data_IF_849343998205
#
_entry.id   IF_849343998205
#
_cell.length_a   1.000
_cell.length_b   1.000
_cell.length_c   1.000
_cell.angle_alpha   90.00
_cell.angle_beta   90.00
_cell.angle_gamma   90.00
#
_symmetry.space_group_name_H-M   'P 1'
#
loop_
_entity.id
_entity.type
_entity.pdbx_description
1 polymer ?
#
# COMPACT_ATOMS: atom_id res chain seq x y z
N UNK A 1 -2.06 4.06 -1.77
CA UNK A 1 -0.74 3.85 -1.10
C UNK A 1 0.00 3.39 -2.32
N UNK A 2 1.46 4.29 -2.48
CA UNK A 2 2.40 4.24 -3.28
C UNK A 2 3.34 3.15 -2.44
N UNK A 3 4.16 2.12 -3.12
CA UNK A 3 5.25 1.60 -2.77
C UNK A 3 6.58 2.19 -3.50
N UNK A 4 7.39 1.92 -2.93
CA UNK A 4 8.53 1.96 -3.90
C UNK A 4 8.98 1.32 -4.68
N UNK A 5 9.70 1.62 -5.79
CA UNK A 5 9.72 1.26 -6.80
C UNK A 5 9.87 -0.23 -7.29
N UNK A 6 10.99 -0.70 -6.47
CA UNK A 6 11.34 -1.87 -6.25
C UNK A 6 9.71 -3.32 -6.01
N UNK A 7 9.47 -2.37 -4.85
CA UNK A 7 7.94 -3.16 -4.69
C UNK A 7 6.69 -3.46 -5.47
N UNK A 8 6.50 -2.14 -6.60
CA UNK A 8 5.31 -1.74 -7.80
C UNK A 8 5.85 -2.50 -8.32
N UNK A 9 7.29 -3.12 -9.02
CA UNK A 9 7.69 -4.15 -10.12
C UNK A 9 7.38 -5.38 -9.71
N UNK A 10 7.75 -5.64 -8.89
CA UNK A 10 7.53 -7.19 -8.06
C UNK A 10 5.69 -7.06 -7.92
N UNK A 11 4.90 -6.54 -7.61
CA UNK A 11 3.62 -6.30 -7.26
C UNK A 11 2.97 -6.69 -8.77
N UNK A 12 3.68 -5.77 -9.38
CA UNK A 12 2.82 -5.88 -11.44
C UNK A 12 3.15 -7.11 -11.54
N UNK A 13 4.64 -7.91 -11.24
CA UNK A 13 4.71 -9.04 -11.82
C UNK A 13 3.68 -9.99 -11.35
N UNK A 14 3.77 -10.54 -10.42
CA UNK A 14 2.59 -11.23 -9.66
C UNK A 14 1.50 -11.34 -9.75
N UNK A 15 0.53 -9.66 -9.99
CA UNK A 15 -0.29 -9.77 -10.47
C UNK A 15 -0.72 -9.73 -11.56
N UNK A 16 0.58 -9.65 -12.90
CA UNK A 16 0.39 -10.20 -14.24
C UNK A 16 0.49 -12.04 -14.33
N UNK A 17 1.18 -12.45 -13.40
CA UNK A 17 1.29 -13.99 -13.33
C UNK A 17 -0.33 -14.52 -13.14
N UNK A 18 -0.81 -14.04 -12.11
CA UNK A 18 -2.44 -14.52 -11.75
C UNK A 18 -3.19 -14.27 -12.53
N UNK A 19 -3.21 -12.98 -13.24
CA UNK A 19 -3.95 -12.65 -14.33
C UNK A 19 -4.02 -13.91 -15.56
N UNK A 20 -2.56 -14.32 -15.80
CA UNK A 20 -2.66 -14.93 -16.99
C UNK A 20 -3.08 -16.11 -16.41
N UNK A 21 -3.01 -16.72 -15.57
CA UNK A 21 -3.53 -18.02 -14.96
C UNK A 21 -4.90 -17.94 -15.51
N UNK A 22 -5.36 -16.99 -15.41
CA UNK A 22 -7.11 -17.59 -15.60
C UNK A 22 -7.44 -17.87 -16.85
N UNK A 23 -6.23 -17.78 -17.98
CA UNK A 23 -6.43 -18.15 -19.24
C UNK A 23 -6.09 -19.62 -19.49
N UNK A 24 -6.69 -20.53 -19.96
CA UNK A 24 -6.59 -21.47 -20.08
C UNK A 24 -5.40 -21.96 -20.99
N UNK A 25 -4.87 -21.03 -22.57
CA UNK A 25 -4.16 -21.26 -23.29
C UNK A 25 -2.94 -20.56 -22.59
N UNK A 26 -2.71 -19.60 -22.08
CA UNK A 26 -2.14 -18.85 -21.08
C UNK A 26 -1.10 -20.16 -20.34
N UNK A 27 -1.86 -21.00 -19.48
CA UNK A 27 -1.42 -21.68 -18.32
C UNK A 27 -0.56 -22.87 -19.46
N UNK A 28 -1.30 -23.47 -20.25
CA UNK A 28 0.16 -23.94 -21.16
C UNK A 28 1.23 -23.80 -21.38
N UNK A 29 1.16 -22.22 -22.21
CA UNK A 29 2.50 -22.00 -22.35
C UNK A 29 3.28 -21.70 -21.05
N UNK A 30 2.49 -21.12 -20.12
CA UNK A 30 3.67 -21.11 -18.76
C UNK A 30 4.05 -22.59 -18.39
N UNK A 31 3.22 -23.58 -18.61
CA UNK A 31 4.07 -24.92 -18.38
C UNK A 31 4.86 -25.09 -19.09
N UNK A 32 4.82 -24.94 -20.45
CA UNK A 32 6.01 -25.37 -21.39
C UNK A 32 7.47 -24.16 -21.23
N UNK A 33 7.05 -23.26 -20.71
CA UNK A 33 8.52 -22.19 -20.73
C UNK A 33 8.49 -22.70 -19.22
N UNK A 34 8.47 -23.60 -18.45
CA UNK A 34 8.71 -23.81 -16.83
C UNK A 34 9.23 -24.94 -16.95
N UNK A 35 9.04 -25.48 -18.59
CA UNK A 35 9.73 -27.14 -18.37
C UNK A 35 10.66 -27.14 -18.42
N UNK A 36 11.20 -25.54 -19.63
CA UNK A 36 12.93 -25.55 -20.23
C UNK A 36 12.43 -25.50 -21.76
N UNK A 37 11.18 -25.46 -22.20
CA UNK A 37 10.92 -25.04 -23.83
C UNK A 37 11.71 -24.13 -24.34
N UNK A 38 12.35 -24.38 -25.58
CA UNK A 38 13.14 -22.74 -26.04
C UNK A 38 12.05 -21.93 -26.71
N UNK A 39 10.81 -22.37 -26.68
CA UNK A 39 9.59 -21.13 -26.94
C UNK A 39 10.00 -20.05 -26.43
N UNK A 40 10.13 -18.94 -27.85
CA UNK A 40 10.49 -18.06 -26.90
C UNK A 40 8.42 -17.32 -25.97
N UNK A 41 9.13 -16.60 -24.69
CA UNK A 41 7.85 -16.05 -24.45
C UNK A 41 7.30 -15.00 -25.42
N UNK A 42 5.63 -15.26 -25.17
CA UNK A 42 4.61 -14.25 -25.78
C UNK A 42 3.74 -13.48 -24.56
N UNK A 43 3.49 -12.77 -25.06
CA UNK A 43 1.90 -11.99 -24.47
C UNK A 43 2.05 -11.33 -23.16
N UNK A 44 2.13 -11.85 -21.86
CA UNK A 44 2.25 -11.38 -20.74
C UNK A 44 3.57 -11.93 -20.00
N UNK A 45 4.21 -12.76 -20.84
CA UNK A 45 5.17 -13.77 -19.97
C UNK A 45 6.35 -12.91 -20.82
N UNK A 46 6.40 -12.64 -21.86
CA UNK A 46 7.77 -11.92 -22.20
C UNK A 46 7.82 -10.12 -20.99
N UNK A 47 6.55 -10.08 -20.00
CA UNK A 47 6.96 -9.02 -19.34
C UNK A 47 7.45 -9.57 -17.99
N UNK A 48 7.91 -10.79 -17.59
CA UNK A 48 8.66 -11.20 -16.54
C UNK A 48 10.17 -11.48 -16.78
N UNK A 49 10.88 -10.63 -16.03
CA UNK A 49 12.28 -10.10 -16.15
C UNK A 49 12.80 -11.51 -15.63
N UNK A 50 12.52 -12.52 -14.47
CA UNK A 50 12.60 -13.82 -14.13
C UNK A 50 12.33 -15.20 -14.50
N UNK A 51 11.41 -14.67 -15.71
CA UNK A 51 11.59 -16.17 -17.26
C UNK A 51 11.86 -16.09 -18.51
N UNK A 52 12.82 -16.47 -19.36
CA UNK A 52 13.15 -16.27 -20.50
C UNK A 52 13.65 -16.96 -20.81
N UNK A 53 12.87 -17.50 -22.39
CA UNK A 53 13.67 -18.85 -23.25
C UNK A 53 13.55 -20.18 -22.17
N UNK A 54 12.37 -20.49 -21.62
CA UNK A 54 12.89 -21.31 -20.87
C UNK A 54 13.57 -22.01 -19.63
N UNK A 55 14.08 -20.68 -19.24
CA UNK A 55 15.17 -20.34 -18.03
C UNK A 55 14.29 -19.86 -17.21
N UNK A 56 14.50 -19.79 -15.84
CA UNK A 56 14.06 -19.41 -14.60
C UNK A 56 15.51 -18.56 -14.04
N UNK A 57 14.98 -17.45 -13.60
CA UNK A 57 16.10 -16.64 -12.62
C UNK A 57 15.94 -16.94 -11.22
N UNK A 58 16.44 -18.30 -10.70
CA UNK A 58 16.47 -18.21 -9.08
C UNK A 58 16.88 -17.08 -8.02
N UNK A 59 17.56 -16.29 -9.01
CA UNK A 59 18.34 -14.89 -7.95
C UNK A 59 17.48 -13.87 -8.15
N UNK A 60 16.91 -13.85 -8.89
CA UNK A 60 15.40 -12.80 -9.41
C UNK A 60 14.32 -13.16 -8.76
N UNK A 61 13.54 -14.08 -8.43
CA UNK A 61 12.90 -14.96 -7.62
C UNK A 61 13.23 -14.79 -6.05
N UNK A 62 14.12 -15.56 -5.84
CA UNK A 62 14.78 -15.26 -4.63
C UNK A 62 14.65 -13.06 -3.96
N UNK A 63 15.01 -12.65 -4.82
CA UNK A 63 14.90 -11.22 -4.36
C UNK A 63 13.88 -11.03 -4.41
N UNK A 64 12.61 -11.16 -5.39
CA UNK A 64 11.41 -10.41 -5.12
C UNK A 64 10.51 -11.89 -3.79
N UNK A 65 11.09 -12.68 -3.33
CA UNK A 65 10.59 -13.22 -2.12
C UNK A 65 11.03 -12.45 -1.18
N UNK A 66 12.30 -12.15 -0.94
CA UNK A 66 12.58 -11.01 0.42
C UNK A 66 11.82 -9.71 0.09
N UNK A 67 11.37 -9.50 -0.83
CA UNK A 67 10.84 -7.99 -1.44
C UNK A 67 9.08 -8.37 -0.27
N UNK A 68 8.49 -9.76 -1.05
CA UNK A 68 7.22 -9.86 -0.33
C UNK A 68 7.11 -10.10 1.00
N UNK A 69 8.11 -10.75 1.63
CA UNK A 69 8.36 -10.97 3.03
C UNK A 69 8.29 -9.50 3.57
N UNK A 70 9.04 -8.71 3.05
CA UNK A 70 9.46 -7.09 3.73
C UNK A 70 7.65 -6.54 3.75
N UNK A 71 7.18 -6.73 2.79
CA UNK A 71 6.07 -6.22 2.42
C UNK A 71 4.41 -6.86 2.82
N UNK A 72 5.09 -7.81 3.44
CA UNK A 72 4.16 -8.94 4.42
C UNK A 72 4.37 -8.25 6.02
N UNK A 73 5.21 -8.20 6.52
CA UNK A 73 5.77 -8.07 7.54
C UNK A 73 5.83 -7.00 8.59
N UNK A 74 5.79 -6.63 9.79
CA UNK A 74 6.07 -5.54 10.25
C UNK A 74 6.70 -4.12 9.72
N UNK A 75 7.53 -4.19 8.78
CA UNK A 75 8.38 -3.72 8.45
C UNK A 75 8.10 -2.74 6.86
N UNK A 76 6.81 -3.03 6.63
CA UNK A 76 5.98 -2.66 5.39
C UNK A 76 5.97 -1.13 5.57
N UNK A 77 5.79 -0.80 7.02
CA UNK A 77 5.79 0.83 6.52
C UNK A 77 6.69 1.56 5.93
N UNK A 78 8.29 1.15 6.10
CA UNK A 78 9.34 1.71 5.90
C UNK A 78 9.45 1.46 4.14
N UNK A 79 8.93 0.87 3.67
CA UNK A 79 8.32 0.28 2.48
C UNK A 79 7.77 1.57 1.54
N UNK A 80 6.45 2.04 2.63
CA UNK A 80 5.34 2.76 1.96
C UNK A 80 5.57 4.33 1.56
N UNK A 81 5.47 4.67 0.71
CA UNK A 81 5.20 6.33 0.40
C UNK A 81 4.22 6.56 0.72
N UNK A 82 4.27 8.26 1.65
CA UNK A 82 3.18 8.87 2.09
C UNK A 82 1.85 8.70 0.87
N UNK A 83 1.01 9.57 1.46
CA UNK A 83 -0.47 9.38 0.00
C UNK A 83 0.40 10.68 -0.52
N UNK A 84 0.11 11.29 -1.73
CA UNK A 84 0.42 12.47 -2.15
C UNK A 84 -0.63 12.92 -2.90
N UNK A 85 -2.13 12.41 -3.25
CA UNK A 85 -3.27 12.99 -3.36
C UNK A 85 -4.06 12.19 -3.05
N UNK A 86 -5.15 13.03 -2.66
CA UNK A 86 -6.31 12.25 -1.60
C UNK A 86 -7.32 11.50 -3.10
N UNK A 87 -8.05 10.61 -3.10
CA UNK A 87 -9.01 9.91 -4.01
C UNK A 87 -10.24 11.03 -4.61
N UNK A 88 -9.98 11.38 -5.71
CA UNK A 88 -11.14 12.07 -5.89
C UNK A 88 -12.40 11.43 -5.87
N UNK A 89 -12.94 9.92 -5.57
CA UNK A 89 -14.32 9.75 -5.52
C UNK A 89 -14.50 10.01 -3.77
N UNK A 90 -15.28 10.78 -3.78
CA UNK A 90 -16.22 10.57 -2.07
C UNK A 90 -15.48 9.83 -1.34
N UNK A 91 -15.88 8.62 -1.79
CA UNK A 91 -16.53 7.74 -0.95
C UNK A 91 -15.10 6.58 -0.26
N UNK A 92 -14.14 6.53 -1.44
CA UNK A 92 -12.82 6.41 -1.59
C UNK A 92 -12.13 6.88 -0.29
N UNK A 93 -12.23 8.56 -0.79
CA UNK A 93 -11.62 9.79 -0.29
C UNK A 93 -11.76 9.37 1.88
N UNK A 94 -13.45 9.34 1.50
CA UNK A 94 -13.87 9.06 3.43
C UNK A 94 -13.02 7.88 4.00
N UNK A 95 -13.11 6.80 3.01
CA UNK A 95 -12.62 5.28 3.45
C UNK A 95 -10.85 5.83 3.92
N UNK A 96 -10.71 6.18 3.22
CA UNK A 96 -9.10 6.94 3.53
C UNK A 96 -8.84 7.66 4.49
N UNK A 97 -9.59 8.33 4.85
CA UNK A 97 -9.40 9.62 6.12
C UNK A 97 -9.96 8.25 7.48
N UNK A 98 -10.82 7.61 7.12
CA UNK A 98 -10.99 7.09 8.19
C UNK A 98 -9.74 5.98 8.63
N UNK A 99 -9.24 5.31 7.53
CA UNK A 99 -7.89 4.63 8.20
C UNK A 99 -7.12 5.00 8.49
N UNK A 100 -6.55 6.40 8.13
CA UNK A 100 -5.44 7.54 8.79
C UNK A 100 -5.79 8.18 9.68
N UNK A 101 -7.10 8.15 10.49
CA UNK A 101 -7.53 8.67 11.43
C UNK A 101 -7.29 7.48 12.61
N UNK A 102 -7.63 6.42 12.38
CA UNK A 102 -7.70 5.26 13.17
C UNK A 102 -6.12 5.04 13.80
N UNK A 103 -5.03 4.95 12.10
CA UNK A 103 -3.71 4.77 12.28
C UNK A 103 -3.20 5.60 13.29
N UNK A 104 -3.32 6.79 13.25
CA UNK A 104 -2.93 7.65 13.85
C UNK A 104 -3.14 7.71 15.54
N UNK A 105 -3.99 7.12 15.62
CA UNK A 105 -4.66 6.90 17.08
C UNK A 105 -4.09 5.42 17.60
N UNK A 106 -3.71 4.84 16.90
CA UNK A 106 -3.57 3.31 17.02
C UNK A 106 -2.65 3.14 18.30
N UNK A 107 -1.45 4.45 18.37
CA UNK A 107 -0.64 4.13 19.65
C UNK A 107 -0.80 5.16 19.86
N UNK A 108 -1.49 4.84 21.17
CA UNK A 108 -1.50 6.32 22.04
C UNK A 108 -1.05 5.91 23.61
N UNK A 109 -0.36 6.75 24.12
CA UNK A 109 -0.05 6.62 25.45
C UNK A 109 -1.33 5.81 25.99
N UNK A 110 -1.58 5.19 27.27
CA UNK A 110 -2.72 4.76 27.37
C UNK A 110 -3.30 5.32 28.60
N UNK A 111 -2.69 7.04 29.00
CA UNK A 111 -2.93 7.92 29.96
C UNK A 111 -3.51 8.83 29.00
N UNK A 112 -3.97 8.61 27.81
CA UNK A 112 -4.80 10.14 27.33
C UNK A 112 -5.17 9.55 26.13
N UNK A 113 -6.42 10.12 25.57
CA UNK A 113 -7.10 9.52 24.30
C UNK A 113 -7.03 10.78 22.92
N UNK A 114 -6.26 11.68 24.01
CA UNK A 114 -6.17 13.05 22.85
C UNK A 114 -4.97 13.50 22.50
N UNK A 115 -4.52 14.52 21.25
CA UNK A 115 -3.26 14.59 20.70
C UNK A 115 -3.19 16.20 20.76
N UNK A 116 -2.39 16.73 21.25
CA UNK A 116 -2.10 17.70 20.68
C UNK A 116 -2.09 17.93 19.14
N UNK A 117 -2.00 19.89 18.77
CA UNK A 117 -2.12 20.03 17.03
C UNK A 117 -0.73 19.30 16.37
N UNK A 118 0.23 19.74 17.49
CA UNK A 118 1.60 19.63 17.06
C UNK A 118 1.85 18.05 16.82
N UNK A 119 1.55 17.39 17.62
CA UNK A 119 1.77 15.77 17.80
C UNK A 119 0.97 14.82 16.68
N UNK A 120 -0.78 15.56 16.41
CA UNK A 120 -1.56 15.05 15.32
C UNK A 120 -0.56 15.37 14.32
N UNK A 121 -0.22 16.60 13.83
CA UNK A 121 0.65 16.53 12.22
C UNK A 121 1.97 15.96 12.29
N UNK A 122 2.80 16.01 13.11
CA UNK A 122 3.94 14.63 13.35
C UNK A 122 3.59 13.64 12.56
N UNK A 123 1.88 12.65 13.11
CA UNK A 123 1.70 11.43 13.18
C UNK A 123 1.16 11.14 11.74
N UNK A 124 0.54 12.63 11.39
CA UNK A 124 -0.11 12.88 10.00
C UNK A 124 1.15 12.86 8.61
N UNK A 125 1.67 13.39 9.29
CA UNK A 125 3.34 13.88 8.33
C UNK A 125 3.95 12.24 7.83
N UNK A 126 3.98 11.20 8.77
CA UNK A 126 4.40 10.33 8.56
C UNK A 126 3.52 8.81 7.78
N UNK A 127 2.33 9.32 6.96
CA UNK A 127 0.99 9.15 6.12
C UNK A 127 0.74 9.34 5.18
N UNK A 128 0.95 11.27 5.25
CA UNK A 128 0.23 12.47 3.96
C UNK A 128 1.23 13.18 3.99
N UNK A 129 1.45 13.73 2.58
CA UNK A 129 2.45 14.94 2.12
C UNK A 129 1.44 16.26 2.42
N UNK A 130 0.01 16.28 2.28
CA UNK A 130 -0.98 17.26 2.95
C UNK A 130 -1.34 17.08 4.41
N UNK A 131 -0.53 17.53 4.89
CA UNK A 131 -1.54 17.37 6.11
C UNK A 131 -2.84 18.06 6.71
N UNK A 132 -2.39 19.44 6.04
CA UNK A 132 -3.59 20.32 6.56
C UNK A 132 -4.65 20.22 5.87
N UNK A 133 -4.80 19.27 4.91
CA UNK A 133 -6.25 19.36 4.25
C UNK A 133 -6.64 17.73 4.41
N UNK A 134 -5.92 16.89 5.34
CA UNK A 134 -6.07 15.93 5.40
C UNK A 134 -6.93 16.25 7.16
N UNK A 135 -6.40 16.97 8.07
CA UNK A 135 -6.64 17.37 9.08
C UNK A 135 -7.97 18.16 9.17
N UNK A 136 -8.30 18.96 8.00
CA UNK A 136 -9.41 19.90 7.75
C UNK A 136 -10.48 18.95 7.56
N UNK A 137 -10.25 17.96 6.29
CA UNK A 137 -11.64 17.03 5.96
C UNK A 137 -11.91 16.51 7.14
N UNK A 138 -11.08 15.60 7.86
CA UNK A 138 -11.64 14.84 8.82
C UNK A 138 -12.05 15.33 10.07
N UNK A 139 -11.70 16.79 10.32
CA UNK A 139 -12.81 17.67 11.34
C UNK A 139 -14.32 17.95 10.71
N UNK A 140 -13.87 17.89 8.98
CA UNK A 140 -15.19 18.37 8.31
C UNK A 140 -16.31 16.85 8.63
N UNK A 141 -15.96 16.19 8.00
CA UNK A 141 -16.60 14.86 8.58
C UNK A 141 -16.67 14.43 9.60
N UNK A 142 -16.11 14.54 10.96
CA UNK A 142 -16.41 14.27 12.07
C UNK A 142 -15.67 12.99 12.70
N UNK A 143 -14.27 12.79 11.84
CA UNK A 143 -13.66 11.69 12.23
C UNK A 143 -12.72 12.29 12.87
N UNK A 144 -12.35 13.39 13.41
CA UNK A 144 -11.67 13.93 13.83
C UNK A 144 -12.26 15.34 15.02
N UNK A 145 -12.73 14.87 16.52
CA UNK A 145 -12.91 16.14 17.02
C UNK A 145 -12.41 16.84 17.44
N UNK A 146 -12.30 18.00 17.72
CA UNK A 146 -11.31 19.61 17.49
C UNK A 146 -11.30 19.97 19.15
N UNK A 147 -10.71 20.18 20.47
CA UNK A 147 -11.92 21.30 21.13
C UNK A 147 -11.53 22.51 20.65
N UNK A 148 -12.07 23.36 21.88
CA UNK A 148 -13.00 25.00 21.08
C UNK A 148 -11.51 25.53 21.43
N UNK A 149 -11.01 25.40 22.29
CA UNK A 149 -9.41 26.16 22.47
C UNK A 149 -8.63 25.96 21.25
N UNK A 150 -9.13 25.05 20.31
CA UNK A 150 -7.69 24.34 19.47
C UNK A 150 -6.55 23.80 19.51
N UNK A 151 -6.81 23.20 21.30
CA UNK A 151 -5.58 22.37 21.70
C UNK A 151 -5.29 21.31 21.73
N UNK A 152 -6.94 20.49 21.61
CA UNK A 152 -6.78 18.83 21.52
C UNK A 152 -7.61 18.42 20.34
N UNK A 153 -7.00 17.46 19.40
CA UNK A 153 -8.06 16.70 19.31
C UNK A 153 -7.92 14.79 19.49
N UNK A 154 -9.64 14.43 19.16
CA UNK A 154 -9.90 13.10 19.75
C UNK A 154 -10.05 12.96 18.43
N UNK A 155 -10.58 11.00 18.35
CA UNK A 155 -11.37 10.25 17.42
C UNK A 155 -12.62 10.90 17.45
N UNK A 156 -13.45 10.83 16.44
CA UNK A 156 -14.84 11.12 16.67
C UNK A 156 -15.54 9.85 17.21
N UNK A 157 -16.76 9.92 17.64
CA UNK A 157 -17.58 9.03 18.07
C UNK A 157 -17.97 8.26 16.60
N UNK A 158 -17.78 8.46 15.31
CA UNK A 158 -18.03 7.75 14.22
C UNK A 158 -16.47 6.87 13.72
N UNK A 159 -16.01 6.89 14.65
CA UNK A 159 -14.55 5.78 14.41
C UNK A 159 -14.35 5.44 15.93
N UNK A 160 -14.92 5.39 17.15
CA UNK A 160 -14.50 4.54 18.40
C UNK A 160 -15.17 3.44 18.60
#
# INVERSE_FOLDING_TARGET
>A
MSFSQPYQAMIKQYRLVLTALRTPKLREQFIGLLSGSTEHAEGPWKELPWLSDGAVDDAAITANLELLKTLLGPYAVIAADTVKEMPANSDEREQLLRDICRRVFTAMPQSRDWLTEEELNSRLAMLVDDVATVRRYSVDLGLLRRSDDASRYQLGSSLS
#
